data_IF_871549712707
#
_entry.id   IF_871549712707
#
_cell.length_a   1.000
_cell.length_b   1.000
_cell.length_c   1.000
_cell.angle_alpha   90.00
_cell.angle_beta   90.00
_cell.angle_gamma   90.00
#
_symmetry.space_group_name_H-M   'P 1'
#
loop_
_entity.id
_entity.type
_entity.pdbx_description
1 polymer ?
#
# COMPACT_ATOMS: atom_id res chain seq x y z
N UNK A 1 42.50 -23.15 -56.21
CA UNK A 1 42.49 -24.14 -55.03
C UNK A 1 41.30 -23.00 -54.54
N UNK A 2 39.82 -23.64 -54.57
CA UNK A 2 38.93 -23.01 -53.86
C UNK A 2 38.18 -23.17 -52.59
N UNK A 3 38.51 -22.67 -51.68
CA UNK A 3 38.18 -23.06 -50.00
C UNK A 3 36.52 -22.66 -49.87
N UNK A 4 35.84 -24.20 -49.64
CA UNK A 4 34.86 -23.90 -49.23
C UNK A 4 34.42 -23.70 -47.71
N UNK A 5 33.78 -22.73 -47.19
CA UNK A 5 33.41 -22.73 -45.84
C UNK A 5 32.40 -23.40 -45.55
N UNK A 6 32.23 -24.32 -45.01
CA UNK A 6 30.93 -24.90 -44.34
C UNK A 6 30.17 -24.58 -43.41
N UNK A 7 29.05 -23.92 -42.71
CA UNK A 7 28.81 -23.46 -41.99
C UNK A 7 27.97 -24.28 -40.67
N UNK A 8 28.32 -23.91 -39.37
CA UNK A 8 28.33 -25.12 -38.56
C UNK A 8 26.57 -25.31 -38.07
N UNK A 9 25.63 -26.63 -38.06
CA UNK A 9 24.63 -26.32 -37.77
C UNK A 9 24.24 -25.87 -36.30
N UNK A 10 23.04 -24.94 -36.50
CA UNK A 10 22.57 -24.36 -35.16
C UNK A 10 21.65 -25.67 -34.65
N UNK A 11 21.95 -25.93 -33.53
CA UNK A 11 21.26 -27.19 -33.22
C UNK A 11 20.06 -26.11 -31.98
N UNK A 12 18.48 -26.70 -32.41
CA UNK A 12 17.57 -26.11 -31.39
C UNK A 12 17.83 -26.75 -30.48
N UNK A 13 17.88 -26.05 -29.07
CA UNK A 13 17.22 -26.36 -28.17
C UNK A 13 16.54 -25.59 -27.62
N UNK A 14 15.08 -26.34 -27.66
CA UNK A 14 13.72 -26.01 -26.98
C UNK A 14 14.04 -25.54 -25.90
N UNK A 15 12.95 -25.10 -24.91
CA UNK A 15 12.89 -24.89 -23.30
C UNK A 15 12.26 -26.33 -23.02
N UNK A 16 13.02 -27.13 -22.69
CA UNK A 16 12.47 -28.11 -21.67
C UNK A 16 11.58 -27.54 -20.31
N UNK A 17 9.99 -26.99 -19.99
CA UNK A 17 9.36 -26.75 -19.37
C UNK A 17 9.87 -27.62 -18.17
N UNK A 18 10.25 -27.88 -17.59
CA UNK A 18 10.17 -28.26 -16.38
C UNK A 18 9.53 -27.96 -15.21
N UNK A 19 8.21 -28.88 -15.11
CA UNK A 19 7.21 -29.07 -13.97
C UNK A 19 7.97 -28.27 -12.42
N UNK A 20 7.09 -27.06 -12.10
CA UNK A 20 7.36 -26.68 -10.65
C UNK A 20 5.81 -26.17 -10.20
N UNK A 21 5.64 -26.29 -8.73
CA UNK A 21 4.29 -26.74 -8.61
C UNK A 21 3.19 -25.46 -8.51
N UNK A 22 1.86 -26.56 -8.91
CA UNK A 22 0.54 -25.89 -8.99
C UNK A 22 0.03 -24.78 -7.95
N UNK A 23 0.29 -23.73 -7.66
CA UNK A 23 -0.24 -22.70 -6.92
C UNK A 23 -1.83 -23.20 -7.79
N UNK A 24 -2.36 -23.63 -7.00
CA UNK A 24 -3.90 -23.86 -6.98
C UNK A 24 -4.46 -22.50 -6.57
N UNK A 25 -4.70 -21.87 -7.64
CA UNK A 25 -5.41 -20.31 -7.87
C UNK A 25 -6.59 -20.74 -7.15
N UNK A 26 -7.28 -20.49 -5.85
CA UNK A 26 -8.67 -20.41 -5.21
C UNK A 26 -9.13 -19.08 -5.41
N UNK A 27 -8.93 -18.21 -6.58
CA UNK A 27 -9.54 -16.53 -6.82
C UNK A 27 -10.51 -17.18 -8.11
N UNK A 28 -11.57 -17.43 -7.63
CA UNK A 28 -12.73 -17.25 -8.93
C UNK A 28 -14.17 -17.65 -8.16
N UNK A 29 -14.63 -16.49 -7.83
CA UNK A 29 -16.04 -16.23 -8.42
C UNK A 29 -16.62 -14.89 -7.20
N UNK A 30 -16.97 -14.23 -7.97
CA UNK A 30 -18.12 -13.07 -7.92
C UNK A 30 -17.78 -11.87 -8.61
N UNK A 31 -17.62 -12.16 -9.81
CA UNK A 31 -18.21 -10.90 -11.21
C UNK A 31 -19.62 -11.26 -10.98
N UNK A 32 -20.59 -10.31 -10.59
CA UNK A 32 -21.85 -10.43 -10.85
C UNK A 32 -22.02 -8.75 -11.87
N UNK A 33 -22.74 -8.79 -12.55
CA UNK A 33 -22.70 -7.37 -13.51
C UNK A 33 -24.21 -7.26 -12.58
N UNK A 34 -24.79 -6.09 -11.90
CA UNK A 34 -25.52 -5.62 -11.38
C UNK A 34 -25.12 -3.83 -11.85
N UNK A 35 -25.69 -3.19 -12.62
CA UNK A 35 -26.70 -3.19 -13.22
C UNK A 35 -26.94 -1.06 -12.58
N UNK A 36 -27.15 -0.64 -13.95
CA UNK A 36 -27.15 1.02 -13.91
C UNK A 36 -28.63 1.17 -13.24
N UNK A 37 -28.25 2.18 -12.03
CA UNK A 37 -29.63 2.58 -11.87
C UNK A 37 -29.42 4.07 -11.26
N UNK A 38 -29.23 4.76 -11.89
CA UNK A 38 -29.22 6.40 -11.69
C UNK A 38 -30.21 6.65 -10.68
N UNK A 39 -30.36 7.36 -9.79
CA UNK A 39 -31.63 8.12 -8.84
C UNK A 39 -30.99 9.03 -8.51
N UNK A 40 -30.79 10.24 -9.55
CA UNK A 40 -30.76 11.56 -8.66
C UNK A 40 -31.97 12.09 -7.69
N UNK A 41 -31.85 12.48 -6.63
CA UNK A 41 -32.86 12.73 -5.76
C UNK A 41 -32.11 14.11 -4.77
N UNK A 42 -32.46 15.21 -5.62
CA UNK A 42 -32.62 16.56 -4.58
C UNK A 42 -33.13 16.02 -3.20
N UNK A 43 -32.25 16.77 -2.35
CA UNK A 43 -32.50 16.71 -0.95
C UNK A 43 -32.09 18.45 -0.43
N UNK A 44 -33.33 19.24 -0.82
CA UNK A 44 -33.23 20.74 -0.29
C UNK A 44 -33.81 20.48 1.25
N UNK A 45 -33.06 21.43 2.45
CA UNK A 45 -33.49 21.71 3.54
C UNK A 45 -32.62 21.66 4.60
N UNK A 46 -31.99 22.30 5.61
CA UNK A 46 -31.98 23.61 5.92
C UNK A 46 -30.97 23.80 7.27
N UNK A 47 -30.12 24.84 7.31
CA UNK A 47 -29.41 25.28 8.53
C UNK A 47 -30.01 25.49 9.65
N UNK A 48 -29.75 24.75 10.76
CA UNK A 48 -30.03 24.84 11.99
C UNK A 48 -28.90 24.96 12.93
N UNK A 49 -29.18 26.37 13.31
CA UNK A 49 -28.63 26.80 14.33
C UNK A 49 -29.20 26.27 16.11
N UNK A 50 -28.15 25.91 16.77
CA UNK A 50 -29.21 25.51 18.16
C UNK A 50 -27.41 26.40 19.34
N UNK A 51 -27.08 26.94 19.67
CA UNK A 51 -27.28 27.74 21.34
C UNK A 51 -26.61 26.63 21.84
N UNK A 52 -26.15 27.22 22.63
CA UNK A 52 -25.01 27.80 24.15
C UNK A 52 -25.36 26.74 24.83
N UNK A 53 -24.66 26.38 25.57
CA UNK A 53 -24.78 25.40 26.88
C UNK A 53 -23.17 25.98 27.46
N UNK A 54 -23.16 26.60 28.22
CA UNK A 54 -21.99 26.81 29.65
C UNK A 54 -22.42 25.59 30.87
N UNK A 55 -21.16 25.26 31.18
CA UNK A 55 -21.41 24.28 31.83
C UNK A 55 -19.85 23.80 33.12
N UNK A 56 -20.26 25.66 33.88
CA UNK A 56 -19.41 25.80 34.80
C UNK A 56 -19.57 24.81 36.26
N UNK A 57 -18.29 24.59 36.86
CA UNK A 57 -18.33 24.59 38.30
C UNK A 57 -18.15 23.05 38.71
N UNK A 58 -17.16 22.70 39.36
CA UNK A 58 -16.44 21.27 39.56
C UNK A 58 -15.22 20.94 40.25
N UNK A 59 -15.24 21.72 41.35
CA UNK A 59 -14.32 22.30 42.13
C UNK A 59 -14.11 20.83 43.50
N UNK A 60 -12.76 20.46 43.69
CA UNK A 60 -12.01 19.76 44.64
C UNK A 60 -12.81 18.71 45.97
N UNK A 61 -11.81 17.57 45.51
CA UNK A 61 -11.90 16.85 46.60
C UNK A 61 -10.68 16.35 46.83
N UNK A 62 -9.90 16.92 47.60
CA UNK A 62 -8.78 16.11 48.52
C UNK A 62 -8.93 15.30 49.10
N UNK A 63 -8.11 13.98 48.78
CA UNK A 63 -8.11 12.54 48.94
C UNK A 63 -7.02 12.12 49.14
N UNK A 64 -6.36 11.97 50.82
CA UNK A 64 -4.97 11.54 50.89
C UNK A 64 -5.04 10.05 51.29
N UNK A 65 -4.53 9.20 50.62
CA UNK A 65 -4.10 7.85 51.43
C UNK A 65 -2.80 7.49 50.91
N UNK A 66 -2.10 7.77 51.80
CA UNK A 66 -0.61 6.96 52.19
C UNK A 66 -1.10 5.60 52.16
N UNK A 67 0.01 4.75 51.40
CA UNK A 67 0.32 3.59 51.26
C UNK A 67 1.42 3.21 50.84
N UNK A 68 3.00 3.51 50.96
CA UNK A 68 4.00 2.95 51.13
C UNK A 68 3.61 1.65 51.00
N UNK A 69 4.07 1.05 50.11
CA UNK A 69 4.09 -0.64 49.88
C UNK A 69 5.04 -0.58 48.81
N UNK A 70 6.04 -0.38 48.79
CA UNK A 70 7.15 -0.83 47.68
C UNK A 70 7.69 -2.17 47.69
N UNK A 71 6.67 -3.05 46.92
CA UNK A 71 7.34 -4.28 46.48
C UNK A 71 7.79 -3.94 45.12
N UNK A 72 9.10 -3.96 44.96
CA UNK A 72 10.08 -3.68 44.02
C UNK A 72 9.11 -4.61 42.90
N UNK A 73 8.76 -4.56 42.08
CA UNK A 73 8.26 -5.33 40.96
C UNK A 73 9.51 -5.34 40.29
N UNK A 74 9.92 -6.56 40.05
CA UNK A 74 11.08 -6.89 39.02
C UNK A 74 10.31 -6.47 37.75
N UNK A 75 11.50 -5.41 37.24
CA UNK A 75 11.06 -4.89 35.99
C UNK A 75 11.23 -6.57 35.22
N UNK A 76 10.33 -6.63 34.80
CA UNK A 76 9.72 -8.18 33.76
C UNK A 76 10.44 -7.86 32.74
N UNK A 77 11.30 -9.07 32.33
CA UNK A 77 12.40 -9.09 30.94
C UNK A 77 11.65 -8.47 29.56
N UNK A 78 10.41 -8.23 29.69
CA UNK A 78 9.88 -7.84 28.24
C UNK A 78 9.81 -6.31 28.14
N UNK A 79 10.04 -5.46 28.85
CA UNK A 79 9.89 -4.30 29.06
C UNK A 79 11.60 -3.84 27.57
N UNK A 80 12.26 -4.29 27.08
CA UNK A 80 12.94 -3.96 26.15
C UNK A 80 12.38 -2.87 25.44
N UNK A 81 13.08 -1.31 25.03
CA UNK A 81 13.10 -0.55 23.90
C UNK A 81 12.66 -1.31 23.19
N UNK A 82 11.55 -1.24 22.39
CA UNK A 82 11.38 -1.81 20.85
C UNK A 82 11.74 -0.95 20.14
N UNK A 83 12.82 -1.30 19.50
CA UNK A 83 13.56 -0.83 18.68
C UNK A 83 12.58 -0.18 17.17
N UNK A 84 12.84 1.13 17.23
CA UNK A 84 12.15 1.59 16.08
C UNK A 84 12.30 0.92 15.12
N UNK A 85 11.49 0.89 14.65
CA UNK A 85 11.51 -0.19 13.19
C UNK A 85 12.58 0.81 12.15
N UNK A 86 13.53 0.73 11.28
CA UNK A 86 15.06 1.31 10.82
C UNK A 86 13.83 2.02 9.68
N UNK A 87 14.26 3.20 10.02
CA UNK A 87 13.63 4.55 9.41
C UNK A 87 13.70 4.24 7.62
N UNK A 88 12.84 3.85 6.87
CA UNK A 88 12.85 3.54 5.31
C UNK A 88 13.25 4.72 4.69
N UNK A 89 14.43 4.25 3.73
CA UNK A 89 15.02 5.64 3.58
C UNK A 89 14.61 5.86 1.83
N UNK A 90 13.82 6.90 1.42
CA UNK A 90 13.96 7.21 0.44
C UNK A 90 14.64 7.56 -0.86
N UNK A 91 15.20 6.62 -1.57
CA UNK A 91 16.42 6.52 -2.23
C UNK A 91 16.24 7.74 -3.34
N UNK A 92 17.06 8.51 -4.02
CA UNK A 92 17.21 9.05 -4.84
C UNK A 92 16.23 8.37 -6.49
N UNK A 93 16.68 7.13 -6.92
CA UNK A 93 16.33 6.29 -7.93
C UNK A 93 14.91 6.56 -7.64
N UNK A 94 14.31 6.16 -6.57
CA UNK A 94 12.66 6.15 -5.91
C UNK A 94 12.09 7.57 -6.47
N UNK A 95 12.70 8.04 -6.14
CA UNK A 95 12.05 9.93 -6.27
C UNK A 95 12.24 10.37 -7.47
N UNK A 96 13.13 9.37 -8.37
CA UNK A 96 12.83 10.03 -9.82
C UNK A 96 12.21 9.13 -10.43
N UNK A 97 11.74 8.33 -10.09
CA UNK A 97 10.92 7.45 -10.98
C UNK A 97 9.22 7.66 -10.44
N UNK A 98 9.21 8.26 -8.95
CA UNK A 98 8.01 8.64 -8.33
C UNK A 98 7.53 10.15 -8.78
N UNK A 99 8.48 10.68 -10.05
CA UNK A 99 8.03 12.48 -10.08
C UNK A 99 7.97 13.32 -8.60
N UNK A 100 8.99 13.18 -7.63
CA UNK A 100 9.28 13.87 -6.54
C UNK A 100 7.56 13.72 -5.62
N UNK A 101 6.89 12.21 -5.58
CA UNK A 101 6.09 11.86 -4.62
C UNK A 101 6.61 11.87 -3.40
N UNK A 102 6.10 12.72 -2.53
CA UNK A 102 6.46 13.10 -0.77
C UNK A 102 5.72 12.55 0.11
N UNK A 103 6.06 11.77 1.16
CA UNK A 103 5.00 11.80 2.44
C UNK A 103 4.46 13.08 2.82
N UNK A 104 3.02 13.00 3.13
CA UNK A 104 2.51 13.86 3.11
C UNK A 104 1.54 14.30 1.61
N UNK A 105 2.09 13.92 0.74
CA UNK A 105 1.28 13.74 -0.61
C UNK A 105 0.11 13.14 -0.34
N UNK A 106 -1.44 14.03 -1.06
CA UNK A 106 -2.24 13.09 -1.17
C UNK A 106 -2.52 12.89 -2.73
N UNK A 107 -3.55 11.58 -2.91
CA UNK A 107 -3.50 10.65 -4.14
C UNK A 107 -5.00 10.58 -4.06
N UNK A 108 -5.72 10.78 -4.74
CA UNK A 108 -7.27 10.57 -4.68
C UNK A 108 -8.16 10.21 -3.34
N UNK A 109 -7.63 11.64 -2.07
CA UNK A 109 -7.86 11.36 -0.69
C UNK A 109 -7.25 10.25 0.16
N UNK A 110 -6.07 9.72 -0.34
CA UNK A 110 -5.31 8.83 0.09
C UNK A 110 -4.06 9.89 0.62
N UNK A 111 -3.59 9.31 1.91
CA UNK A 111 -2.13 10.47 1.99
C UNK A 111 -0.86 9.48 1.83
N UNK A 112 -0.35 9.61 1.44
CA UNK A 112 1.84 9.31 0.98
C UNK A 112 1.96 8.85 2.84
N UNK A 113 1.82 8.14 3.48
CA UNK A 113 2.80 8.18 4.47
C UNK A 113 3.81 7.98 4.54
N UNK A 114 4.71 6.88 3.46
CA UNK A 114 5.86 6.46 3.33
C UNK A 114 6.18 6.33 1.95
N UNK A 115 7.65 6.45 2.21
CA UNK A 115 7.70 5.64 0.27
C UNK A 115 9.11 5.18 1.19
N UNK A 116 8.99 3.82 0.96
CA UNK A 116 10.27 2.74 1.44
C UNK A 116 10.97 2.49 -0.12
N UNK A 117 12.35 3.09 -0.07
CA UNK A 117 12.91 3.57 -1.51
C UNK A 117 13.46 1.93 -1.88
N UNK A 118 14.75 2.05 -3.14
CA UNK A 118 14.50 0.23 -3.88
C UNK A 118 15.07 -0.31 -2.55
N UNK A 119 14.43 -1.60 -2.07
CA UNK A 119 15.15 -2.71 -1.21
C UNK A 119 16.32 -3.48 -1.79
N UNK A 120 16.38 -4.29 -1.32
CA UNK A 120 17.15 -5.31 -1.65
C UNK A 120 17.67 -6.32 -2.60
N UNK A 121 15.78 -6.31 -2.78
CA UNK A 121 15.22 -7.33 -3.95
C UNK A 121 15.04 -6.11 -5.18
N UNK A 122 15.22 -5.45 -5.20
CA UNK A 122 14.82 -4.04 -6.12
C UNK A 122 13.82 -3.54 -6.28
N UNK A 123 12.88 -3.99 -5.02
CA UNK A 123 11.51 -3.07 -4.87
C UNK A 123 11.09 -2.25 -4.25
N UNK A 124 9.93 -1.27 -4.72
CA UNK A 124 9.98 0.05 -4.45
C UNK A 124 8.17 -0.30 -3.28
N UNK A 125 8.47 0.10 -2.29
CA UNK A 125 6.92 0.67 -1.38
C UNK A 125 6.14 2.08 -1.33
N UNK A 126 5.12 2.18 -1.45
CA UNK A 126 4.24 3.35 -1.35
C UNK A 126 3.46 2.94 -0.30
N UNK A 127 3.80 3.50 0.74
CA UNK A 127 2.58 3.22 2.13
C UNK A 127 1.37 4.28 1.59
N UNK A 128 0.18 4.22 1.95
CA UNK A 128 -0.72 5.02 2.07
C UNK A 128 -2.02 4.79 3.01
N UNK A 129 -2.37 5.75 3.67
CA UNK A 129 -3.34 6.21 4.70
C UNK A 129 -4.71 6.83 4.39
N UNK A 130 -5.71 6.54 4.99
CA UNK A 130 -6.71 7.61 4.82
C UNK A 130 -7.44 6.89 6.36
N UNK A 131 -7.83 8.18 7.03
CA UNK A 131 -9.05 7.55 8.10
C UNK A 131 -8.01 6.45 9.18
N UNK A 132 -6.74 6.60 9.34
CA UNK A 132 -6.40 5.14 9.93
C UNK A 132 -6.62 3.48 9.04
N UNK A 133 -6.86 4.24 8.15
CA UNK A 133 -7.03 2.42 7.31
C UNK A 133 -6.01 2.80 6.36
N UNK A 134 -4.80 1.81 6.38
CA UNK A 134 -3.67 1.57 5.28
C UNK A 134 -3.39 0.48 4.69
N UNK A 135 -3.02 0.57 3.28
CA UNK A 135 -2.55 -0.19 2.10
C UNK A 135 -1.41 -0.14 1.92
N UNK A 136 -0.51 -0.39 1.08
CA UNK A 136 0.28 0.12 -0.02
C UNK A 136 0.84 -0.70 -1.09
N UNK A 137 1.41 -0.03 -1.85
CA UNK A 137 1.23 -0.22 -3.30
C UNK A 137 2.75 -0.71 -3.60
N UNK A 138 3.20 -2.20 -3.64
CA UNK A 138 4.79 -2.90 -4.04
C UNK A 138 4.86 -2.31 -5.95
N UNK A 139 6.28 -2.10 -6.48
CA UNK A 139 6.64 -1.75 -7.26
C UNK A 139 7.42 -2.66 -7.55
N UNK A 140 7.32 -4.11 -8.04
CA UNK A 140 8.08 -5.25 -8.65
C UNK A 140 9.07 -4.81 -9.43
N UNK A 141 9.96 -5.32 -9.78
CA UNK A 141 11.07 -5.68 -10.79
C UNK A 141 10.31 -6.29 -12.28
N UNK A 142 9.93 -6.03 -12.99
CA UNK A 142 8.89 -6.90 -14.27
C UNK A 142 9.88 -8.36 -14.02
N UNK A 143 8.59 -9.21 -13.55
CA UNK A 143 8.82 -10.59 -13.88
C UNK A 143 9.23 -11.25 -12.28
N UNK A 144 9.15 -10.58 -11.83
CA UNK A 144 9.90 -10.83 -10.06
C UNK A 144 8.92 -10.99 -9.28
N UNK A 145 7.82 -10.46 -9.22
CA UNK A 145 6.40 -10.84 -8.51
C UNK A 145 5.78 -12.22 -8.21
N UNK A 146 6.09 -13.03 -9.39
CA UNK A 146 5.48 -14.47 -8.87
C UNK A 146 4.09 -14.48 -9.79
N UNK A 147 3.63 -13.84 -10.40
CA UNK A 147 2.57 -13.74 -10.94
C UNK A 147 1.56 -12.72 -11.73
N UNK A 148 0.16 -12.61 -12.48
CA UNK A 148 -0.52 -11.81 -13.43
C UNK A 148 -0.46 -10.51 -11.84
N UNK A 149 0.31 -9.56 -12.01
CA UNK A 149 0.23 -8.48 -11.51
C UNK A 149 -1.10 -7.88 -12.09
N UNK A 150 -1.94 -6.71 -11.26
CA UNK A 150 -3.28 -6.57 -11.37
C UNK A 150 -2.85 -5.10 -12.05
N UNK A 151 -1.78 -4.50 -12.14
CA UNK A 151 -1.23 -3.49 -12.96
C UNK A 151 0.57 -3.95 -13.26
N UNK A 152 0.54 -2.96 -14.26
CA UNK A 152 2.23 -3.37 -15.07
C UNK A 152 2.48 -1.55 -15.41
N UNK A 153 3.78 -1.75 -15.96
CA UNK A 153 4.28 -0.76 -16.20
C UNK A 153 6.01 -1.55 -17.29
N UNK A 154 6.38 -0.44 -18.01
CA UNK A 154 7.60 -0.90 -18.36
C UNK A 154 8.29 -1.88 -18.10
N UNK A 155 8.90 -1.43 -16.53
CA UNK A 155 10.00 -1.96 -16.25
C UNK A 155 9.25 -2.84 -14.23
N UNK A 156 8.47 -2.55 -14.17
CA UNK A 156 7.54 -2.56 -12.67
C UNK A 156 6.25 -3.78 -13.23
N UNK A 157 6.25 -4.97 -12.14
CA UNK A 157 5.09 -5.43 -12.07
C UNK A 157 4.15 -4.45 -10.54
N UNK A 158 3.06 -4.28 -10.70
CA UNK A 158 2.16 -3.31 -9.42
C UNK A 158 1.57 -4.08 -8.60
N UNK A 159 1.80 -4.48 -7.22
CA UNK A 159 0.96 -5.30 -6.80
C UNK A 159 0.13 -3.95 -5.37
N UNK A 160 -0.66 -4.41 -4.57
CA UNK A 160 -1.27 -3.89 -3.71
C UNK A 160 -1.54 -4.70 -3.13
N UNK A 161 -1.24 -4.13 -1.16
CA UNK A 161 -1.21 -5.58 0.04
C UNK A 161 -2.23 -4.70 0.68
N UNK A 162 -2.85 -4.96 2.05
CA UNK A 162 -3.36 -4.07 2.65
C UNK A 162 -5.14 -4.06 2.38
N UNK A 163 -5.73 -2.86 3.20
CA UNK A 163 -6.88 -2.33 3.00
C UNK A 163 -7.87 -2.92 1.95
N UNK A 164 -8.59 -3.62 2.67
CA UNK A 164 -9.44 -4.19 1.87
C UNK A 164 -10.49 -3.38 1.22
N UNK A 165 -10.58 -3.43 -0.16
CA UNK A 165 -11.02 -2.92 -0.67
C UNK A 165 -12.81 -3.06 -0.64
N UNK A 166 -13.35 -4.08 -0.41
CA UNK A 166 -14.78 -4.03 0.14
C UNK A 166 -15.43 -2.97 1.49
N UNK A 167 -14.55 -2.53 2.42
CA UNK A 167 -13.78 -1.88 3.76
C UNK A 167 -14.41 -0.72 3.80
N UNK A 168 -13.97 -0.28 2.11
CA UNK A 168 -14.23 1.13 2.35
C UNK A 168 -15.25 1.75 2.01
N UNK A 169 -15.97 2.93 1.94
CA UNK A 169 -17.29 3.28 2.24
C UNK A 169 -17.43 3.75 0.54
N UNK A 170 -16.44 3.82 -0.56
CA UNK A 170 -17.09 3.82 -1.50
C UNK A 170 -16.58 3.08 -2.66
N UNK A 171 -16.48 1.15 -1.68
CA UNK A 171 -16.05 0.31 -2.53
C UNK A 171 -14.63 0.37 -3.10
N UNK A 172 -13.64 1.14 -2.56
CA UNK A 172 -12.90 1.45 -2.93
C UNK A 172 -12.17 1.76 -4.49
N UNK A 173 -13.17 3.11 -4.64
CA UNK A 173 -13.05 3.05 -5.84
C UNK A 173 -11.89 4.10 -5.65
N UNK A 174 -11.51 5.09 -4.49
CA UNK A 174 -10.27 5.45 -4.18
C UNK A 174 -8.83 5.36 -4.15
N UNK A 175 -9.36 3.89 -3.89
CA UNK A 175 -7.65 3.42 -3.67
C UNK A 175 -7.29 2.76 -4.54
N UNK A 176 -8.59 2.36 -5.90
CA UNK A 176 -7.80 1.82 -7.30
C UNK A 176 -7.67 3.43 -7.86
N UNK A 177 -8.11 4.40 -7.69
CA UNK A 177 -7.47 5.36 -8.49
C UNK A 177 -6.19 6.09 -7.62
N UNK A 178 -5.99 6.11 -6.10
CA UNK A 178 -4.92 6.24 -5.69
C UNK A 178 -3.38 4.98 -6.58
N UNK A 179 -3.80 4.02 -6.88
CA UNK A 179 -2.68 2.77 -7.30
C UNK A 179 -2.52 3.40 -8.79
N UNK A 180 -3.83 3.79 -9.62
CA UNK A 180 -3.51 4.02 -11.10
C UNK A 180 -2.71 5.69 -10.61
N UNK A 181 -2.96 6.37 -10.22
CA UNK A 181 -1.96 7.59 -9.75
C UNK A 181 -0.44 7.66 -9.45
N UNK A 182 -0.14 6.62 -8.56
CA UNK A 182 0.94 5.80 -8.50
C UNK A 182 1.44 5.25 -10.13
N UNK A 183 0.75 4.47 -10.39
CA UNK A 183 1.30 3.66 -11.76
C UNK A 183 1.45 4.60 -12.77
N UNK A 184 0.61 6.30 -13.00
CA UNK A 184 1.15 6.75 -13.92
C UNK A 184 2.40 7.64 -13.37
N UNK A 185 2.54 7.69 -12.38
CA UNK A 185 4.01 8.33 -12.15
C UNK A 185 4.94 7.55 -12.57
N UNK A 186 5.07 6.16 -12.18
CA UNK A 186 6.39 5.44 -12.20
C UNK A 186 6.49 5.67 -14.24
N UNK A 187 5.27 5.66 -14.67
CA UNK A 187 5.25 5.09 -16.59
C UNK A 187 5.84 6.66 -16.86
N UNK A 188 5.43 7.97 -15.76
CA UNK A 188 6.16 9.06 -16.52
C UNK A 188 7.78 9.02 -16.18
N UNK A 189 8.16 8.29 -14.91
CA UNK A 189 9.53 8.50 -14.71
C UNK A 189 10.45 7.25 -16.09
N UNK A 190 9.53 6.67 -16.40
CA UNK A 190 10.31 4.97 -17.53
C UNK A 190 10.76 5.93 -18.43
#
# INVERSE_FOLDING_TARGET
MSVRVEAPAVADEGPTAKDGPTARAVWSRLAAPLGVVALALLGLVAPGAGLLGGGEGGDAREGGGAREGGVARERGPGDRPRDAPPKAVYTPEARALLGDLEPGEALHGWRVSSVDGVRDDGMIRVNLERDGVYFHVELWPRGAGGGGAPFQSARFDVFYTGADPAAAADGGASQFAAIEAVVARVRAGE
#
